data_IF_990508842430
#
_entry.id   IF_990508842430
#
_cell.length_a   1.000
_cell.length_b   1.000
_cell.length_c   1.000
_cell.angle_alpha   90.00
_cell.angle_beta   90.00
_cell.angle_gamma   90.00
#
_symmetry.space_group_name_H-M   'P 1'
#
loop_
_entity.id
_entity.type
_entity.pdbx_description
1 polymer ?
#
# COMPACT_ATOMS: atom_id res chain seq x y z
N UNK A 1 -11.97 21.96 27.02
CA UNK A 1 -10.36 21.50 26.66
C UNK A 1 -10.39 20.64 25.82
N UNK A 2 -9.82 20.98 24.60
CA UNK A 2 -9.38 19.79 23.60
C UNK A 2 -7.42 19.26 23.81
N UNK A 3 -8.19 18.02 24.31
CA UNK A 3 -6.73 17.43 25.05
C UNK A 3 -5.87 17.06 23.65
N UNK A 4 -4.52 17.16 24.13
CA UNK A 4 -3.16 17.06 23.53
C UNK A 4 -3.55 15.64 22.72
N UNK A 5 -2.85 15.92 21.14
CA UNK A 5 -2.82 14.72 20.50
C UNK A 5 -1.10 14.73 19.76
N UNK A 6 -0.86 14.07 18.80
CA UNK A 6 -0.04 14.02 17.67
C UNK A 6 -0.40 13.45 16.71
N UNK A 7 -0.13 14.24 15.55
CA UNK A 7 -0.38 14.16 14.15
C UNK A 7 1.06 12.91 13.33
N UNK A 8 1.01 12.45 12.75
CA UNK A 8 2.08 11.44 12.65
C UNK A 8 2.18 11.02 10.77
N UNK A 9 3.42 10.85 10.37
CA UNK A 9 3.53 9.79 9.28
C UNK A 9 4.85 9.41 9.14
N UNK A 10 4.95 8.47 8.02
CA UNK A 10 6.09 7.80 7.95
C UNK A 10 6.31 7.40 6.68
N UNK A 11 7.60 7.49 6.22
CA UNK A 11 8.84 6.95 4.86
C UNK A 11 8.78 5.86 4.98
N UNK A 12 9.07 5.03 3.96
CA UNK A 12 9.40 3.05 3.94
C UNK A 12 10.28 3.27 2.86
N UNK A 13 11.44 3.13 3.39
CA UNK A 13 12.48 2.22 2.20
C UNK A 13 11.63 1.43 1.17
N UNK A 14 10.95 0.25 1.51
CA UNK A 14 10.56 -0.50 0.60
C UNK A 14 8.94 -0.86 1.01
N UNK A 15 8.60 -2.13 0.48
CA UNK A 15 7.37 -2.51 0.60
C UNK A 15 6.96 -3.18 2.25
N UNK A 16 8.38 -3.44 2.90
CA UNK A 16 7.85 -3.92 4.64
C UNK A 16 7.43 -2.41 5.32
N UNK A 17 6.80 -2.81 5.87
CA UNK A 17 6.47 -1.09 6.67
C UNK A 17 7.49 -1.12 7.79
N UNK A 18 7.70 -2.24 8.46
CA UNK A 18 9.08 -2.09 9.38
C UNK A 18 10.40 -1.53 8.31
N UNK A 19 10.65 -1.31 7.50
CA UNK A 19 11.78 -0.57 6.75
C UNK A 19 11.41 0.92 7.05
N UNK A 20 10.80 1.80 7.70
CA UNK A 20 11.20 3.20 7.97
C UNK A 20 12.62 3.45 7.85
N UNK A 21 12.27 4.83 7.02
CA UNK A 21 13.19 5.73 6.84
C UNK A 21 13.11 7.32 6.89
N UNK A 22 12.15 7.22 7.35
CA UNK A 22 11.77 8.88 7.58
C UNK A 22 10.54 8.80 8.64
N UNK A 23 10.14 9.78 9.75
CA UNK A 23 9.46 10.00 10.53
C UNK A 23 8.94 11.53 10.73
N UNK A 24 7.69 11.69 10.51
CA UNK A 24 7.23 13.59 10.57
C UNK A 24 6.66 13.26 11.96
N UNK A 25 6.40 14.26 12.87
CA UNK A 25 5.25 13.88 13.76
C UNK A 25 5.19 15.77 14.33
N UNK A 26 3.68 15.83 14.74
CA UNK A 26 3.10 17.49 14.61
C UNK A 26 2.34 17.29 16.38
N UNK A 27 2.70 17.91 17.14
CA UNK A 27 2.25 17.66 18.33
C UNK A 27 0.90 19.15 18.67
N UNK A 28 -0.19 19.15 18.39
CA UNK A 28 -0.99 20.23 18.87
C UNK A 28 -1.76 19.65 20.14
N UNK A 29 -2.19 20.87 20.86
CA UNK A 29 -2.88 21.41 22.04
C UNK A 29 -3.71 22.65 21.81
N UNK A 30 -4.58 22.55 22.50
CA UNK A 30 -5.59 23.19 22.28
C UNK A 30 -6.43 24.07 21.32
N UNK A 31 -6.13 23.30 20.46
CA UNK A 31 -6.39 23.49 18.85
C UNK A 31 -5.17 23.89 17.86
N UNK A 32 -3.73 24.49 18.33
CA UNK A 32 -2.97 24.94 17.66
C UNK A 32 -1.73 23.77 17.82
N UNK A 33 -0.62 23.99 16.53
CA UNK A 33 0.48 23.31 16.65
C UNK A 33 1.41 23.68 17.52
N UNK A 34 2.17 23.17 18.37
CA UNK A 34 2.97 23.40 19.30
C UNK A 34 4.47 23.49 19.27
N UNK A 35 4.41 21.96 18.44
CA UNK A 35 5.44 21.58 18.70
C UNK A 35 6.16 20.62 17.51
N UNK A 36 7.04 20.14 16.73
CA UNK A 36 6.95 19.16 15.71
C UNK A 36 8.59 18.36 15.78
N UNK A 37 8.29 17.66 15.19
CA UNK A 37 9.48 16.21 15.28
C UNK A 37 9.51 15.61 14.48
N UNK A 38 10.84 15.66 13.58
CA UNK A 38 11.05 15.16 12.17
C UNK A 38 12.57 14.11 12.87
N UNK A 39 12.62 13.45 12.24
CA UNK A 39 14.07 12.54 11.68
C UNK A 39 14.25 11.20 10.65
N UNK A 40 15.13 11.21 10.24
CA UNK A 40 15.61 10.15 9.53
C UNK A 40 15.65 9.09 10.04
N UNK A 41 15.62 7.63 9.57
CA UNK A 41 15.40 6.90 9.93
C UNK A 41 16.83 5.67 9.34
N UNK A 42 17.60 4.83 9.95
CA UNK A 42 18.27 4.08 9.36
C UNK A 42 17.70 2.63 9.67
N UNK A 43 16.75 2.22 8.14
CA UNK A 43 15.83 0.69 8.42
C UNK A 43 16.94 -0.35 8.56
N UNK A 44 16.20 -1.00 9.52
CA UNK A 44 17.16 -2.43 10.26
C UNK A 44 17.87 -3.28 8.87
N UNK A 45 19.17 -4.04 9.04
CA UNK A 45 19.71 -4.71 7.93
C UNK A 45 18.63 -5.24 7.02
N UNK A 46 17.82 -6.24 7.77
CA UNK A 46 16.65 -7.53 6.95
C UNK A 46 16.02 -6.68 6.08
N UNK A 47 15.56 -5.62 6.29
CA UNK A 47 14.62 -5.19 5.59
C UNK A 47 15.52 -3.39 4.61
N UNK A 48 16.43 -3.42 4.85
CA UNK A 48 17.04 -2.04 4.31
C UNK A 48 17.06 -1.69 3.47
N UNK A 49 17.15 -2.57 2.78
CA UNK A 49 16.81 -1.96 0.93
C UNK A 49 16.09 -1.00 0.28
N UNK A 50 16.83 -0.24 -0.23
CA UNK A 50 15.53 0.82 -1.25
C UNK A 50 15.00 0.90 -2.52
N UNK A 51 13.77 0.87 -2.29
CA UNK A 51 12.78 0.22 -3.76
C UNK A 51 12.91 1.53 -4.13
N UNK A 52 13.42 1.32 -5.79
CA UNK A 52 13.15 2.47 -6.88
C UNK A 52 11.76 2.99 -6.93
N UNK A 53 10.95 2.74 -6.38
CA UNK A 53 9.32 2.97 -6.29
C UNK A 53 9.60 4.15 -5.19
N UNK A 54 9.81 3.84 -3.86
CA UNK A 54 9.61 4.69 -2.70
C UNK A 54 10.68 5.09 -2.75
N UNK A 55 11.37 5.17 -3.55
CA UNK A 55 12.68 6.97 -3.47
C UNK A 55 12.13 7.59 -4.41
N UNK A 56 11.31 7.32 -5.40
CA UNK A 56 10.68 8.27 -6.21
C UNK A 56 9.57 9.08 -5.91
N UNK A 57 9.28 8.54 -5.01
CA UNK A 57 7.92 8.69 -4.49
C UNK A 57 8.65 9.99 -3.13
N UNK A 58 9.60 9.43 -2.62
CA UNK A 58 9.55 10.42 -1.25
C UNK A 58 11.57 11.47 -1.38
N UNK A 59 12.10 10.58 -2.47
CA UNK A 59 12.83 11.19 -2.54
C UNK A 59 14.42 10.86 -1.63
N UNK A 60 13.84 9.85 -0.68
CA UNK A 60 15.31 9.51 -0.06
C UNK A 60 15.49 8.11 -0.17
N UNK A 61 17.40 8.28 -0.03
CA UNK A 61 17.87 7.07 -0.37
C UNK A 61 18.68 6.33 0.64
N UNK A 62 19.32 5.06 0.28
CA UNK A 62 20.30 4.62 1.01
C UNK A 62 21.34 5.52 1.93
N UNK A 63 21.63 6.44 0.75
CA UNK A 63 22.99 7.40 1.47
C UNK A 63 22.23 8.36 2.57
N UNK A 64 21.08 8.76 2.34
CA UNK A 64 20.73 9.83 2.78
C UNK A 64 20.62 9.66 4.55
N UNK A 65 20.35 8.12 4.89
CA UNK A 65 20.04 7.53 5.91
C UNK A 65 21.33 6.83 6.62
N UNK A 66 22.44 6.61 6.13
CA UNK A 66 23.21 6.02 6.38
C UNK A 66 24.33 6.15 7.69
N UNK A 67 24.16 7.44 8.01
CA UNK A 67 24.40 8.57 9.01
C UNK A 67 23.46 8.27 9.93
N UNK A 68 21.87 8.06 9.62
CA UNK A 68 20.49 8.66 10.29
C UNK A 68 21.09 7.32 12.08
N UNK A 69 19.98 7.76 12.55
CA UNK A 69 20.47 6.90 13.75
C UNK A 69 18.70 5.51 13.67
N UNK A 70 19.22 4.62 14.22
CA UNK A 70 18.13 3.58 14.04
C UNK A 70 17.06 3.47 14.89
N UNK A 71 16.09 2.88 14.51
CA UNK A 71 14.34 2.68 14.81
C UNK A 71 14.29 2.41 16.66
N UNK A 72 15.35 2.14 17.15
CA UNK A 72 14.93 1.92 18.30
C UNK A 72 15.19 3.36 19.26
N UNK A 73 15.79 4.19 19.26
CA UNK A 73 16.82 5.72 19.18
C UNK A 73 15.53 6.08 18.91
N UNK A 74 15.10 6.62 17.64
CA UNK A 74 13.87 7.15 16.84
C UNK A 74 12.53 6.73 17.73
N UNK A 75 12.38 5.80 18.19
CA UNK A 75 11.25 5.19 18.77
C UNK A 75 10.70 6.01 19.76
N UNK A 76 12.47 5.68 21.16
CA UNK A 76 12.35 6.58 22.43
C UNK A 76 12.09 7.74 21.77
N UNK A 77 12.95 8.74 21.64
CA UNK A 77 12.32 10.12 21.17
C UNK A 77 11.15 10.15 20.65
N UNK A 78 10.76 9.34 19.56
CA UNK A 78 9.61 9.42 19.83
C UNK A 78 8.26 9.58 20.26
N UNK A 79 8.80 8.25 21.40
CA UNK A 79 7.18 8.53 22.57
C UNK A 79 8.00 9.68 23.54
N UNK A 80 8.59 9.46 24.12
CA UNK A 80 8.98 11.25 25.15
C UNK A 80 8.54 12.27 23.68
N UNK A 81 8.29 12.41 22.50
CA UNK A 81 7.73 13.46 21.97
C UNK A 81 6.15 13.28 22.33
N UNK A 82 5.61 12.22 22.28
CA UNK A 82 4.39 11.59 22.09
C UNK A 82 3.49 12.14 23.80
N UNK A 83 4.23 11.79 24.73
CA UNK A 83 3.69 11.85 26.09
C UNK A 83 2.54 10.83 26.39
N UNK A 84 2.28 10.17 25.40
CA UNK A 84 1.09 9.09 25.79
C UNK A 84 -0.42 10.00 25.37
N UNK A 85 -0.24 10.69 24.69
CA UNK A 85 -1.29 11.59 23.48
C UNK A 85 -1.62 10.62 22.50
N UNK A 86 -2.82 10.53 22.25
CA UNK A 86 -3.35 10.06 20.82
C UNK A 86 -2.86 10.00 19.77
N UNK A 87 -2.77 9.72 19.11
CA UNK A 87 -1.95 9.61 17.73
C UNK A 87 -3.25 9.76 16.27
N UNK A 88 -2.76 10.48 15.51
CA UNK A 88 -3.97 11.02 13.99
C UNK A 88 -2.86 10.75 12.87
N UNK A 89 -3.48 9.98 11.94
CA UNK A 89 -2.71 9.82 10.35
C UNK A 89 -3.36 9.83 9.46
N UNK A 90 -3.23 10.07 8.63
CA UNK A 90 -4.01 10.16 6.99
C UNK A 90 -3.59 8.81 6.50
N UNK A 91 -4.86 8.24 6.81
CA UNK A 91 -4.90 6.43 6.12
C UNK A 91 -3.91 6.03 7.33
N UNK A 92 -4.23 6.44 8.59
CA UNK A 92 -3.77 5.82 9.51
C UNK A 92 -3.81 4.39 10.26
N UNK A 93 -4.30 3.75 9.64
CA UNK A 93 -3.61 1.48 9.52
C UNK A 93 -2.23 1.98 8.67
N UNK A 94 -1.57 2.34 8.05
CA UNK A 94 -0.48 2.39 7.20
C UNK A 94 0.53 2.40 8.25
N UNK A 95 0.12 4.16 9.18
CA UNK A 95 1.21 4.65 10.21
C UNK A 95 1.31 3.87 11.62
N UNK A 96 0.40 2.77 12.05
CA UNK A 96 -0.28 2.27 12.76
C UNK A 96 0.48 0.90 12.80
N UNK A 97 0.34 0.57 11.52
CA UNK A 97 1.13 -0.72 10.86
C UNK A 97 2.72 -0.45 10.52
N UNK A 98 3.38 0.58 10.01
CA UNK A 98 4.77 0.81 10.24
C UNK A 98 5.28 0.98 11.71
N UNK A 99 4.86 1.44 12.77
CA UNK A 99 5.42 1.45 13.72
C UNK A 99 5.10 -0.14 14.92
N UNK A 100 3.70 -0.80 14.28
CA UNK A 100 3.86 -2.16 14.84
C UNK A 100 5.14 -2.71 13.94
N UNK A 101 5.21 -2.91 12.69
CA UNK A 101 5.90 -3.52 12.20
C UNK A 101 7.63 -3.43 12.52
N UNK A 102 7.90 -1.77 12.95
CA UNK A 102 9.14 -1.73 13.23
C UNK A 102 9.91 -1.66 14.58
N UNK A 103 8.32 -1.66 15.45
CA UNK A 103 8.83 -2.25 17.02
C UNK A 103 9.25 -4.59 16.55
N UNK A 104 8.41 -4.58 15.89
CA UNK A 104 8.56 -5.82 15.57
C UNK A 104 10.21 -6.48 15.07
N UNK A 105 10.28 -5.66 13.98
CA UNK A 105 12.02 -6.44 14.08
C UNK A 105 12.78 -5.89 14.86
N UNK A 106 12.98 -4.97 15.03
CA UNK A 106 13.87 -4.54 16.36
C UNK A 106 13.69 -4.97 17.99
N UNK A 107 12.44 -6.03 17.96
CA UNK A 107 12.47 -6.42 19.21
C UNK A 107 11.53 -5.62 20.25
N UNK A 108 11.31 -4.67 20.12
CA UNK A 108 10.62 -3.45 21.27
C UNK A 108 8.88 -3.87 21.39
N UNK A 109 8.76 -3.52 22.41
CA UNK A 109 7.03 -3.09 22.90
C UNK A 109 7.13 -1.85 22.16
N UNK A 110 5.59 -1.63 22.60
CA UNK A 110 4.93 -0.27 21.98
C UNK A 110 3.66 -0.27 23.16
N UNK A 111 3.59 1.08 23.32
CA UNK A 111 2.70 1.08 24.65
C UNK A 111 0.55 0.96 23.73
N UNK A 112 0.11 1.25 24.62
CA UNK A 112 -1.44 1.19 24.29
C UNK A 112 -1.61 2.42 23.69
N UNK A 113 -2.06 2.70 22.78
CA UNK A 113 -1.92 4.40 21.99
C UNK A 113 -3.44 4.37 21.58
N UNK A 114 -4.63 5.01 21.52
CA UNK A 114 -5.48 5.64 20.89
C UNK A 114 -5.02 6.32 19.50
N UNK A 115 -5.65 6.05 18.23
CA UNK A 115 -5.80 6.72 17.12
C UNK A 115 -6.56 7.22 16.76
N UNK A 116 -6.79 8.39 15.65
CA UNK A 116 -7.94 8.62 14.81
C UNK A 116 -7.09 8.98 13.17
N UNK A 117 -8.32 8.48 12.41
CA UNK A 117 -7.91 8.61 10.98
C UNK A 117 -8.43 9.83 10.18
N UNK A 118 -7.62 10.68 9.85
CA UNK A 118 -8.37 11.91 9.19
C UNK A 118 -8.55 11.56 7.80
N UNK A 119 -8.32 10.15 6.60
CA UNK A 119 -8.82 9.73 5.52
C UNK A 119 -10.42 9.26 5.88
N UNK A 120 -10.61 8.95 7.16
CA UNK A 120 -12.06 7.93 7.77
C UNK A 120 -12.64 9.66 8.14
N UNK A 121 -12.27 10.10 8.86
CA UNK A 121 -12.73 11.92 9.05
C UNK A 121 -13.22 12.64 7.62
N UNK A 122 -12.22 12.69 7.38
CA UNK A 122 -12.49 13.81 5.97
C UNK A 122 -13.60 12.97 4.94
N UNK A 123 -14.25 11.61 4.56
CA UNK A 123 -14.97 11.19 4.26
C UNK A 123 -16.30 11.14 4.82
N UNK A 124 -16.24 11.59 6.10
CA UNK A 124 -17.81 11.87 6.78
C UNK A 124 -17.96 13.19 6.40
N UNK A 125 -17.12 14.06 6.98
CA UNK A 125 -17.21 15.64 6.95
C UNK A 125 -17.12 16.24 5.51
N UNK A 126 -16.55 16.02 4.38
CA UNK A 126 -16.26 16.56 3.11
C UNK A 126 -16.91 15.51 1.99
N UNK A 127 -18.09 14.72 2.39
CA UNK A 127 -18.52 13.44 1.48
C UNK A 127 -18.51 13.59 -0.11
N UNK A 128 -18.99 14.87 -0.15
CA UNK A 128 -18.90 15.58 -2.16
C UNK A 128 -17.52 15.58 -2.79
N UNK A 129 -16.56 15.58 -1.74
CA UNK A 129 -14.75 15.51 -2.72
C UNK A 129 -14.84 14.21 -3.42
N UNK A 130 -14.22 14.59 -4.74
CA UNK A 130 -13.72 13.78 -5.76
C UNK A 130 -12.95 12.38 -5.16
N UNK A 131 -12.15 12.56 -4.23
CA UNK A 131 -11.72 11.62 -3.40
C UNK A 131 -11.30 12.85 -2.13
N UNK A 132 -10.65 11.81 -1.23
CA UNK A 132 -10.13 12.05 -0.28
C UNK A 132 -8.96 11.51 0.28
N UNK A 133 -7.77 11.73 -0.63
CA UNK A 133 -6.50 11.78 -0.78
C UNK A 133 -5.65 12.92 -0.21
N UNK A 134 -4.44 13.12 0.71
CA UNK A 134 -4.29 13.90 1.22
C UNK A 134 -4.20 15.59 0.41
N UNK A 135 -3.82 15.57 -0.56
CA UNK A 135 -3.34 16.74 -1.72
C UNK A 135 -4.72 17.23 -1.39
N UNK A 136 -5.91 16.47 -1.90
CA UNK A 136 -7.53 16.62 -2.29
C UNK A 136 -8.04 17.08 -1.43
N UNK A 137 -7.86 17.04 -0.02
CA UNK A 137 -8.38 17.68 1.02
C UNK A 137 -7.58 18.40 1.58
N UNK A 138 -6.17 18.69 1.43
CA UNK A 138 -5.44 19.90 2.07
C UNK A 138 -5.93 21.32 1.18
N UNK A 139 -6.25 20.87 -0.45
CA UNK A 139 -6.53 22.05 -0.85
C UNK A 139 -8.20 22.76 -0.79
N UNK A 140 -8.72 21.53 0.13
CA UNK A 140 -10.13 21.91 0.22
C UNK A 140 -10.19 22.78 0.53
N UNK A 141 -9.64 22.23 2.35
CA UNK A 141 -9.41 23.53 3.42
C UNK A 141 -8.14 24.25 3.21
N UNK A 142 -8.18 24.92 2.24
CA UNK A 142 -7.18 25.77 2.28
C UNK A 142 -5.44 25.47 2.76
N UNK A 143 -5.36 24.21 3.00
CA UNK A 143 -3.95 24.12 3.33
C UNK A 143 -2.65 23.61 1.95
N UNK A 144 -1.45 24.47 2.12
CA UNK A 144 -0.74 24.35 1.12
C UNK A 144 0.40 23.40 1.50
N UNK A 145 -0.16 22.25 0.82
CA UNK A 145 0.87 20.81 0.54
C UNK A 145 1.84 20.71 0.11
N UNK A 146 3.35 21.56 0.71
CA UNK A 146 4.28 21.93 -0.49
C UNK A 146 5.20 20.91 -0.62
N UNK A 147 5.52 19.50 -0.06
CA UNK A 147 6.22 18.92 -0.06
C UNK A 147 5.63 17.83 0.18
N UNK A 148 4.64 16.91 -0.64
CA UNK A 148 3.76 15.88 -0.07
C UNK A 148 4.74 14.63 -0.50
N UNK A 149 4.71 13.77 0.14
CA UNK A 149 6.01 12.58 0.53
C UNK A 149 6.83 12.83 0.95
N UNK A 150 6.84 13.97 2.24
CA UNK A 150 7.80 14.37 2.94
C UNK A 150 6.86 14.51 4.41
N UNK A 151 7.71 13.62 5.48
CA UNK A 151 7.03 13.16 6.82
C UNK A 151 6.41 14.28 7.64
N UNK A 152 7.15 14.87 7.34
CA UNK A 152 7.04 16.03 8.10
C UNK A 152 5.85 17.07 8.17
N UNK A 153 5.85 17.55 6.42
CA UNK A 153 4.67 17.76 5.75
C UNK A 153 2.97 17.46 5.90
N UNK A 154 3.27 16.01 5.22
CA UNK A 154 2.27 14.93 5.85
C UNK A 154 1.68 15.12 6.84
N UNK A 155 2.50 14.79 8.17
CA UNK A 155 2.02 14.96 9.17
C UNK A 155 1.54 16.08 9.84
N UNK A 156 2.07 17.39 9.49
CA UNK A 156 1.57 18.96 9.40
C UNK A 156 0.22 18.91 8.66
N UNK A 157 -0.16 18.40 7.71
CA UNK A 157 -1.27 18.27 6.60
C UNK A 157 -2.22 17.29 7.16
N UNK A 158 -2.18 16.80 8.08
CA UNK A 158 -2.59 15.30 8.55
C UNK A 158 -3.30 16.21 10.18
N UNK A 159 -2.54 17.19 10.74
CA UNK A 159 -2.60 17.76 11.79
C UNK A 159 -3.83 19.10 11.33
N UNK A 160 -3.65 19.43 10.61
CA UNK A 160 -4.31 20.92 9.86
C UNK A 160 -5.72 19.81 9.26
N UNK A 161 -5.65 18.90 8.61
CA UNK A 161 -7.49 18.22 8.18
C UNK A 161 -8.23 18.21 9.58
N UNK A 162 -7.51 17.30 10.58
CA UNK A 162 -8.24 17.32 11.61
C UNK A 162 -8.33 18.52 12.44
N UNK A 163 -7.92 19.56 12.41
CA UNK A 163 -8.19 21.07 12.88
C UNK A 163 -9.64 21.20 12.43
N UNK A 164 -9.34 21.67 10.94
CA UNK A 164 -10.55 21.94 9.74
C UNK A 164 -11.59 21.06 10.40
N UNK A 165 -11.86 19.58 10.50
CA UNK A 165 -12.58 18.49 10.39
C UNK A 165 -13.37 19.33 12.31
N UNK A 166 -12.66 19.19 13.13
CA UNK A 166 -12.61 19.71 14.43
C UNK A 166 -13.77 21.57 14.41
N UNK A 167 -13.05 21.87 13.58
CA UNK A 167 -14.26 23.15 13.64
C UNK A 167 -14.84 23.32 12.58
N UNK A 168 -15.45 22.33 11.89
CA UNK A 168 -16.69 21.90 11.29
C UNK A 168 -18.22 21.42 12.02
N UNK A 169 -17.60 20.69 12.60
CA UNK A 169 -18.27 19.80 13.49
C UNK A 169 -18.28 20.45 14.88
N UNK A 170 -18.08 21.84 14.73
CA UNK A 170 -17.83 22.19 16.82
C UNK A 170 -17.48 21.48 17.97
N UNK A 171 -16.45 20.59 17.36
CA UNK A 171 -16.30 19.63 18.17
C UNK A 171 -15.05 20.36 19.04
N UNK A 172 -14.53 19.84 20.32
CA UNK A 172 -13.52 20.42 21.13
C UNK A 172 -12.59 19.23 21.31
N UNK A 173 -12.86 18.09 20.75
CA UNK A 173 -11.72 17.04 21.23
C UNK A 173 -12.40 15.93 19.79
N UNK A 174 -11.36 14.65 19.29
CA UNK A 174 -10.81 13.70 18.66
C UNK A 174 -12.44 12.64 18.79
N UNK A 175 -12.47 12.53 20.19
CA UNK A 175 -13.92 11.54 20.51
C UNK A 175 -15.58 12.38 19.65
N UNK A 176 -15.17 13.63 20.02
CA UNK A 176 -16.45 14.78 18.86
C UNK A 176 -16.51 14.13 17.84
N UNK A 177 -15.58 13.90 16.72
CA UNK A 177 -15.81 13.46 15.67
C UNK A 177 -16.02 12.13 15.59
N UNK A 178 -16.14 10.86 16.85
CA UNK A 178 -16.40 10.03 16.21
C UNK A 178 -15.64 8.68 16.98
N UNK A 179 -16.13 7.56 17.12
CA UNK A 179 -15.30 6.07 17.87
C UNK A 179 -13.57 6.13 17.44
N UNK A 180 -12.66 6.98 18.47
CA UNK A 180 -10.91 6.28 17.84
C UNK A 180 -10.81 4.99 18.23
N UNK A 181 -9.98 4.41 17.16
CA UNK A 181 -9.09 3.33 17.10
C UNK A 181 -8.34 3.39 18.65
N UNK A 182 -7.84 1.95 18.68
CA UNK A 182 -6.81 1.46 19.38
C UNK A 182 -5.98 0.84 19.03
N UNK A 183 -4.73 0.98 19.17
CA UNK A 183 -3.56 0.12 19.19
C UNK A 183 -3.35 -0.54 20.39
N UNK A 184 -3.94 -1.40 20.69
CA UNK A 184 -3.12 -2.59 22.13
C UNK A 184 -1.43 -2.50 22.58
N UNK A 185 -0.98 -2.35 23.44
CA UNK A 185 0.10 -2.87 23.99
C UNK A 185 0.80 -4.21 23.80
N UNK A 186 1.82 -4.10 22.68
CA UNK A 186 2.38 -5.11 22.24
C UNK A 186 3.98 -5.69 22.36
N UNK A 187 4.09 -6.27 22.64
CA UNK A 187 5.68 -6.80 22.25
C UNK A 187 6.18 -7.21 20.99
N UNK A 188 6.96 -6.52 20.43
CA UNK A 188 7.99 -7.13 19.21
C UNK A 188 8.34 -9.02 19.57
N UNK A 189 7.37 -9.80 19.63
CA UNK A 189 8.35 -10.65 19.92
C UNK A 189 9.69 -10.72 19.58
N UNK A 190 11.08 -11.20 20.28
CA UNK A 190 12.02 -11.93 20.01
C UNK A 190 12.35 -12.02 18.00
N UNK A 191 13.13 -10.93 17.23
CA UNK A 191 12.69 -11.90 15.52
C UNK A 191 12.85 -13.01 15.74
N UNK A 192 11.84 -14.09 15.84
CA UNK A 192 11.78 -15.37 15.32
C UNK A 192 12.95 -15.59 14.29
N UNK A 193 14.03 -15.72 14.89
CA UNK A 193 15.00 -15.71 13.72
C UNK A 193 14.52 -16.56 12.74
N UNK A 194 14.18 -15.69 11.70
CA UNK A 194 13.28 -16.13 10.54
C UNK A 194 14.49 -18.11 10.13
N UNK A 195 14.03 -19.21 10.93
CA UNK A 195 14.35 -20.20 10.28
C UNK A 195 15.11 -20.00 9.03
N UNK A 196 15.91 -20.13 8.59
CA UNK A 196 16.58 -19.29 7.23
C UNK A 196 15.84 -20.08 6.13
N UNK A 197 14.48 -19.21 5.90
CA UNK A 197 13.91 -19.58 4.87
C UNK A 197 14.62 -19.11 3.81
N UNK A 198 14.73 -19.83 2.60
CA UNK A 198 15.72 -19.47 1.50
C UNK A 198 14.33 -18.49 0.94
N UNK A 199 14.49 -16.98 0.77
CA UNK A 199 13.58 -16.18 0.55
C UNK A 199 13.62 -14.59 0.96
N UNK A 200 14.68 -14.15 1.27
CA UNK A 200 15.00 -12.85 1.55
C UNK A 200 14.94 -12.26 -0.06
N UNK A 201 16.00 -12.73 -0.68
CA UNK A 201 16.69 -12.64 -2.26
C UNK A 201 15.79 -12.82 -2.97
N UNK A 202 14.72 -13.48 -2.71
CA UNK A 202 13.55 -14.15 -3.43
C UNK A 202 12.22 -13.15 -3.48
N UNK A 203 11.50 -12.44 -2.07
CA UNK A 203 10.75 -11.55 -2.26
C UNK A 203 11.25 -10.26 -2.75
N UNK A 204 12.28 -9.61 -2.77
CA UNK A 204 13.30 -8.43 -3.03
C UNK A 204 12.90 -8.43 -4.67
N UNK A 205 13.47 -9.88 -4.99
CA UNK A 205 14.06 -10.30 -6.61
C UNK A 205 12.02 -9.88 -6.88
N UNK A 206 11.40 -10.70 -6.63
CA UNK A 206 9.76 -10.97 -6.79
C UNK A 206 8.92 -9.43 -6.73
N UNK A 207 9.00 -8.66 -6.00
CA UNK A 207 9.35 -7.22 -6.09
C UNK A 207 9.44 -6.43 -7.15
N UNK A 208 10.32 -6.42 -7.29
CA UNK A 208 11.57 -5.21 -8.63
C UNK A 208 11.11 -6.80 -10.06
N UNK A 209 10.53 -7.62 -10.20
CA UNK A 209 10.08 -8.19 -10.95
C UNK A 209 8.55 -7.90 -11.47
N UNK A 210 7.89 -7.73 -10.30
CA UNK A 210 6.70 -7.23 -10.07
C UNK A 210 6.22 -5.78 -10.25
N UNK A 211 7.10 -4.66 -10.53
CA UNK A 211 7.39 -3.43 -10.42
C UNK A 211 8.25 -3.82 -12.53
N UNK A 212 8.91 -4.17 -12.69
CA UNK A 212 9.64 -4.42 -13.87
C UNK A 212 8.60 -4.61 -14.84
N UNK A 213 7.52 -5.94 -14.29
CA UNK A 213 6.11 -6.07 -15.12
C UNK A 213 5.13 -5.06 -15.00
N UNK A 214 4.87 -4.55 -14.14
CA UNK A 214 4.12 -3.00 -14.13
C UNK A 214 4.46 -2.26 -14.90
N UNK A 215 5.79 -1.86 -15.38
CA UNK A 215 6.39 -0.89 -15.90
C UNK A 215 6.58 -1.37 -17.46
N UNK A 216 6.67 -2.62 -17.70
CA UNK A 216 7.00 -3.01 -18.73
C UNK A 216 5.58 -2.44 -20.14
N UNK A 217 5.70 -1.75 -21.06
CA UNK A 217 4.98 -2.00 -22.63
C UNK A 217 4.14 -3.34 -22.38
N UNK A 218 2.50 -3.13 -22.32
CA UNK A 218 2.25 -3.78 -23.01
C UNK A 218 1.93 -4.18 -24.45
N UNK A 219 2.50 -5.41 -25.07
CA UNK A 219 2.50 -5.71 -26.56
C UNK A 219 1.23 -5.66 -26.62
N UNK A 220 1.44 -4.96 -28.64
CA UNK A 220 0.33 -4.97 -29.02
C UNK A 220 -0.23 -6.14 -29.35
N UNK A 221 -1.69 -6.84 -29.90
CA UNK A 221 -2.37 -7.77 -30.74
C UNK A 221 -1.65 -7.66 -32.34
N UNK A 222 -1.36 -9.20 -32.29
CA UNK A 222 -0.47 -8.94 -33.91
C UNK A 222 -1.54 -9.04 -34.92
N UNK A 223 -1.23 -8.58 -35.19
CA UNK A 223 -2.62 -8.48 -36.82
C UNK A 223 -3.07 -9.81 -37.97
N UNK A 224 -1.87 -10.67 -37.73
CA UNK A 224 -2.71 -11.80 -38.74
C UNK A 224 -2.47 -13.22 -37.57
N UNK A 225 -3.14 -12.89 -36.71
CA UNK A 225 -3.63 -14.05 -35.57
C UNK A 225 -4.78 -14.37 -35.86
N UNK A 226 -5.39 -15.88 -35.51
CA UNK A 226 -6.63 -16.43 -36.10
C UNK A 226 -7.74 -15.90 -35.42
N UNK A 227 -8.62 -14.90 -36.63
CA UNK A 227 -9.77 -14.49 -36.02
C UNK A 227 -10.98 -15.55 -35.21
N UNK A 228 -10.69 -16.52 -35.46
CA UNK A 228 -11.48 -17.80 -34.66
C UNK A 228 -10.71 -18.55 -33.52
N UNK A 229 -9.79 -17.74 -33.14
CA UNK A 229 -9.38 -18.01 -32.08
C UNK A 229 -9.75 -17.14 -30.68
N UNK A 230 -10.31 -17.75 -29.48
CA UNK A 230 -10.86 -17.77 -28.61
C UNK A 230 -10.05 -16.49 -27.40
N UNK A 231 -9.19 -15.61 -27.97
CA UNK A 231 -8.41 -14.62 -27.21
C UNK A 231 -8.60 -13.03 -28.20
N UNK A 232 -9.16 -13.65 -29.51
CA UNK A 232 -8.88 -12.70 -31.08
C UNK A 232 -10.08 -11.68 -30.59
N UNK A 233 -9.28 -10.41 -30.68
CA UNK A 233 -10.23 -9.15 -30.37
C UNK A 233 -10.11 -8.91 -28.62
N UNK A 234 -10.25 -10.00 -27.77
CA UNK A 234 -10.69 -10.08 -26.11
C UNK A 234 -9.98 -9.06 -25.69
N UNK A 235 -10.22 -8.06 -24.47
CA UNK A 235 -8.88 -7.71 -23.78
C UNK A 235 -9.00 -8.83 -21.98
N UNK A 236 -7.95 -9.24 -22.05
CA UNK A 236 -7.63 -10.43 -21.15
C UNK A 236 -6.78 -9.55 -20.02
N UNK A 237 -7.08 -9.76 -19.22
CA UNK A 237 -6.13 -9.70 -17.10
C UNK A 237 -5.65 -10.93 -16.95
N UNK A 238 -4.30 -10.71 -16.37
CA UNK A 238 -3.84 -12.15 -15.28
C UNK A 238 -3.78 -11.17 -14.23
N UNK A 239 -3.87 -12.16 -13.47
CA UNK A 239 -4.16 -11.88 -11.95
C UNK A 239 -3.29 -13.44 -11.02
N UNK A 240 -2.59 -12.73 -9.83
CA UNK A 240 -2.06 -14.04 -9.36
C UNK A 240 -0.90 -14.75 -10.36
N UNK A 241 0.06 -15.92 -9.74
CA UNK A 241 1.12 -16.49 -10.63
C UNK A 241 0.69 -17.21 -11.32
N UNK A 242 1.11 -17.36 -12.69
CA UNK A 242 0.62 -18.81 -13.34
C UNK A 242 1.99 -19.72 -13.03
N UNK A 243 1.77 -20.71 -13.03
CA UNK A 243 2.97 -22.14 -12.51
C UNK A 243 3.35 -22.56 -14.37
N UNK A 244 2.71 -21.75 -14.98
CA UNK A 244 3.92 -22.48 -16.28
C UNK A 244 4.56 -21.25 -17.13
N UNK A 245 4.18 -19.89 -16.58
CA UNK A 245 5.11 -18.93 -17.59
C UNK A 245 4.94 -17.79 -16.54
N UNK A 246 6.02 -16.41 -16.38
CA UNK A 246 5.74 -15.40 -15.78
C UNK A 246 4.69 -14.69 -16.74
N UNK A 247 4.38 -13.61 -16.25
CA UNK A 247 2.97 -12.48 -16.50
C UNK A 247 3.75 -11.82 -17.75
N UNK A 248 5.01 -11.34 -18.50
CA UNK A 248 5.37 -10.46 -19.59
C UNK A 248 5.17 -11.73 -20.35
N UNK A 249 5.51 -13.30 -20.45
CA UNK A 249 5.83 -13.59 -21.18
C UNK A 249 3.77 -14.04 -21.54
N UNK A 250 2.87 -14.35 -20.44
CA UNK A 250 1.54 -14.37 -20.74
C UNK A 250 1.14 -13.40 -21.27
N UNK A 251 1.32 -12.29 -21.44
CA UNK A 251 1.12 -10.64 -22.38
C UNK A 251 1.64 -11.03 -23.60
N UNK A 252 2.40 -11.35 -23.94
CA UNK A 252 3.19 -11.64 -25.16
C UNK A 252 2.45 -12.86 -25.71
N UNK A 253 2.08 -13.87 -25.20
CA UNK A 253 0.91 -15.14 -25.92
C UNK A 253 -0.20 -14.58 -25.85
N UNK A 254 -1.08 -13.57 -25.19
CA UNK A 254 -2.11 -13.15 -25.51
C UNK A 254 -1.81 -12.36 -26.95
N UNK A 255 -0.94 -11.45 -27.07
CA UNK A 255 -1.05 -10.82 -28.03
C UNK A 255 -0.73 -11.59 -29.41
N UNK A 256 0.01 -12.50 -29.09
CA UNK A 256 0.24 -13.44 -30.45
C UNK A 256 -1.08 -14.49 -30.64
N UNK A 257 -1.80 -14.33 -30.09
CA UNK A 257 -3.55 -15.03 -29.89
C UNK A 257 -4.54 -13.61 -30.58
N UNK A 258 -3.84 -12.70 -30.93
CA UNK A 258 -4.67 -11.45 -31.38
C UNK A 258 -5.58 -10.49 -30.38
N UNK A 259 -5.03 -11.23 -28.81
CA UNK A 259 -5.97 -10.46 -28.00
C UNK A 259 -5.13 -9.42 -27.36
N UNK A 260 -5.76 -8.23 -26.48
CA UNK A 260 -5.43 -6.67 -25.83
C UNK A 260 -5.01 -7.30 -24.77
N UNK A 261 -3.71 -7.40 -24.12
CA UNK A 261 -3.36 -7.57 -22.61
C UNK A 261 -3.78 -6.89 -22.29
N UNK A 262 -4.56 -6.75 -20.58
CA UNK A 262 -4.28 -5.78 -19.83
C UNK A 262 -4.12 -5.95 -18.44
N UNK A 263 -3.50 -4.88 -17.49
CA UNK A 263 -2.79 -4.75 -16.43
C UNK A 263 -3.97 -5.14 -15.65
N UNK A 264 -4.82 -4.24 -15.45
CA UNK A 264 -6.01 -4.08 -14.77
C UNK A 264 -7.45 -4.62 -14.81
N UNK A 265 -7.86 -4.85 -14.05
CA UNK A 265 -9.39 -5.26 -14.58
C UNK A 265 -10.22 -4.17 -14.72
N UNK A 266 -11.28 -3.95 -15.63
CA UNK A 266 -11.98 -2.39 -16.29
C UNK A 266 -12.98 -3.17 -16.94
N UNK A 267 -13.70 -2.20 -16.87
CA UNK A 267 -15.28 -2.04 -17.74
C UNK A 267 -15.02 -2.80 -19.21
N UNK A 268 -14.17 -2.53 -19.64
CA UNK A 268 -13.52 -3.24 -20.97
C UNK A 268 -12.31 -4.30 -20.80
N UNK A 269 -12.38 -5.12 -19.68
CA UNK A 269 -12.22 -6.73 -19.64
C UNK A 269 -12.87 -7.90 -20.01
N UNK A 270 -12.47 -8.06 -20.92
CA UNK A 270 -13.39 -9.90 -21.41
C UNK A 270 -13.59 -11.05 -20.75
N UNK A 271 -11.61 -11.18 -20.42
CA UNK A 271 -11.28 -12.64 -19.96
C UNK A 271 -10.62 -11.99 -18.32
N UNK A 272 -10.31 -12.61 -17.25
CA UNK A 272 -9.81 -12.77 -16.12
C UNK A 272 -9.14 -14.28 -15.96
N UNK A 273 -7.87 -13.95 -16.21
CA UNK A 273 -7.04 -15.41 -15.76
C UNK A 273 -6.34 -15.64 -14.88
N UNK A 274 -7.07 -16.67 -13.69
CA UNK A 274 -6.55 -16.43 -12.51
C UNK A 274 -5.81 -17.50 -11.99
N UNK A 275 -4.35 -17.00 -11.91
CA UNK A 275 -3.38 -18.20 -11.66
C UNK A 275 -3.43 -18.19 -9.64
N UNK A 276 -2.16 -19.17 -9.30
CA UNK A 276 -2.37 -19.12 -7.80
C UNK A 276 -1.79 -17.62 -6.90
N UNK A 277 -2.97 -17.28 -5.84
CA UNK A 277 -2.65 -16.28 -5.06
C UNK A 277 -1.81 -16.92 -3.99
N UNK A 278 -0.89 -15.91 -3.62
CA UNK A 278 -0.03 -16.28 -2.43
C UNK A 278 -0.89 -16.66 -1.35
N UNK A 279 -1.86 -15.79 -0.98
CA UNK A 279 -2.76 -15.55 0.33
C UNK A 279 -3.99 -16.59 0.31
N UNK A 280 -4.01 -17.35 -0.61
CA UNK A 280 -5.35 -18.40 -0.41
C UNK A 280 -6.56 -17.92 -0.84
N UNK A 281 -6.98 -17.02 -1.12
CA UNK A 281 -7.93 -16.20 -1.19
C UNK A 281 -8.05 -15.37 -2.07
N UNK A 282 -9.14 -14.80 -2.78
CA UNK A 282 -9.28 -13.65 -4.11
C UNK A 282 -8.53 -12.60 -4.14
N UNK A 283 -8.02 -12.59 -5.56
CA UNK A 283 -6.56 -11.66 -5.24
C UNK A 283 -8.08 -10.20 -5.68
N UNK A 284 -7.56 -9.26 -5.34
CA UNK A 284 -8.06 -7.56 -5.55
C UNK A 284 -8.87 -7.53 -7.05
N UNK A 285 -7.85 -7.97 -8.09
CA UNK A 285 -8.66 -7.98 -9.42
C UNK A 285 -9.65 -9.16 -9.74
N UNK A 286 -9.58 -10.21 -9.25
CA UNK A 286 -10.36 -10.81 -9.13
C UNK A 286 -11.80 -10.57 -8.10
N UNK A 287 -11.83 -9.87 -6.54
CA UNK A 287 -13.04 -9.34 -6.31
C UNK A 287 -13.73 -8.37 -7.20
N UNK A 288 -12.64 -7.45 -8.07
CA UNK A 288 -13.03 -6.50 -9.03
C UNK A 288 -14.01 -7.00 -10.49
N UNK A 289 -13.52 -7.79 -10.81
CA UNK A 289 -14.14 -8.67 -12.06
C UNK A 289 -15.48 -9.25 -11.32
N UNK A 290 -15.54 -9.65 -10.49
CA UNK A 290 -16.78 -10.60 -9.45
C UNK A 290 -17.81 -8.93 -9.80
N UNK A 291 -17.38 -8.10 -8.59
CA UNK A 291 -18.34 -6.53 -8.47
C UNK A 291 -19.15 -6.53 -9.74
N UNK A 292 -18.16 -6.40 -10.79
CA UNK A 292 -18.43 -5.86 -12.70
C UNK A 292 -19.77 -7.37 -12.92
N UNK A 293 -19.23 -8.17 -13.14
CA UNK A 293 -20.11 -9.72 -13.28
C UNK A 293 -20.97 -8.73 -12.38
N UNK A 294 -21.67 -8.87 -11.20
CA UNK A 294 -22.77 -8.75 -10.63
C UNK A 294 -23.61 -7.27 -10.95
N UNK A 295 -23.07 -5.99 -11.70
CA UNK A 295 -23.47 -4.97 -12.28
C UNK A 295 -23.73 -5.29 -13.69
N UNK A 296 -23.91 -6.54 -14.43
CA UNK A 296 -24.28 -7.30 -15.36
C UNK A 296 -23.09 -7.22 -16.51
N UNK A 297 -22.10 -6.88 -16.29
CA UNK A 297 -20.62 -6.87 -17.37
C UNK A 297 -20.16 -8.54 -17.35
N UNK A 298 -20.38 -8.78 -18.21
CA UNK A 298 -19.85 -10.27 -19.08
C UNK A 298 -18.55 -10.42 -19.15
N UNK A 299 -17.60 -10.69 -17.78
CA UNK A 299 -16.04 -11.39 -17.68
C UNK A 299 -16.37 -12.15 -17.27
N UNK A 300 -15.38 -13.30 -18.29
CA UNK A 300 -15.31 -14.99 -18.25
C UNK A 300 -14.18 -14.72 -16.94
N UNK A 301 -13.85 -15.76 -16.09
CA UNK A 301 -13.29 -16.06 -15.28
C UNK A 301 -12.63 -17.30 -15.71
N UNK A 302 -11.49 -17.47 -15.95
CA UNK A 302 -10.47 -18.99 -16.03
C UNK A 302 -9.41 -18.83 -15.80
N UNK A 303 -9.39 -20.14 -15.13
CA UNK A 303 -8.19 -20.93 -14.64
C UNK A 303 -6.62 -20.93 -15.67
N UNK A 304 -5.95 -21.00 -15.00
CA UNK A 304 -4.58 -21.74 -15.97
C UNK A 304 -4.84 -22.56 -16.45
N UNK A 305 -5.10 -23.78 -16.42
CA UNK A 305 -5.58 -25.12 -17.09
C UNK A 305 -6.47 -24.04 -18.74
N UNK A 306 -7.55 -23.92 -18.58
CA UNK A 306 -8.36 -23.48 -19.51
C UNK A 306 -7.29 -22.24 -20.22
N UNK A 307 -6.85 -21.21 -19.65
CA UNK A 307 -5.67 -20.15 -20.20
C UNK A 307 -5.03 -20.85 -21.15
N UNK A 308 -4.12 -21.75 -20.70
CA UNK A 308 -3.37 -22.56 -21.74
C UNK A 308 -3.76 -23.57 -23.38
N UNK A 309 -4.90 -23.67 -22.26
CA UNK A 309 -6.19 -24.34 -23.39
C UNK A 309 -6.33 -23.58 -24.80
N UNK A 310 -6.89 -22.16 -24.16
CA UNK A 310 -7.15 -21.22 -24.92
C UNK A 310 -5.39 -20.26 -25.97
N UNK A 311 -4.17 -20.80 -25.71
CA UNK A 311 -3.29 -20.74 -25.91
C UNK A 311 -3.24 -21.72 -27.21
N UNK A 312 -3.47 -22.67 -26.78
CA UNK A 312 -3.05 -24.07 -27.65
C UNK A 312 -1.94 -24.54 -27.41
N UNK A 313 -1.45 -24.54 -25.86
CA UNK A 313 -0.50 -25.28 -25.22
C UNK A 313 -1.51 -26.24 -24.08
N UNK A 314 -2.09 -26.20 -24.12
CA UNK A 314 -2.91 -27.59 -23.06
C UNK A 314 -1.94 -29.07 -23.54
N UNK A 315 -1.22 -29.31 -22.51
CA UNK A 315 -0.85 -30.70 -22.48
C UNK A 315 -1.48 -31.58 -22.07
N UNK A 316 -2.15 -32.30 -23.38
CA UNK A 316 -2.73 -33.90 -23.24
C UNK A 316 -2.27 -34.51 -21.98
N UNK A 317 -3.46 -34.37 -20.86
CA UNK A 317 -2.96 -35.43 -19.47
C UNK A 317 -2.88 -37.17 -19.94
N UNK A 318 -1.85 -37.45 -19.92
CA UNK A 318 -1.59 -38.78 -20.27
C UNK A 318 -2.36 -39.43 -18.95
N UNK A 319 -3.57 -40.13 -19.30
CA UNK A 319 -4.45 -40.63 -18.22
C UNK A 319 -3.44 -41.96 -17.59
N UNK A 320 -3.35 -41.20 -15.86
CA UNK A 320 -2.04 -42.65 -15.18
C UNK A 320 -3.24 -44.19 -15.41
N UNK A 321 -2.18 -44.67 -15.66
CA UNK A 321 -2.79 -46.08 -15.75
C UNK A 321 -2.41 -46.83 -14.17
#
# INVERSE_FOLDING_TARGET
MSGAWVAIDFETANHDRGSVCSVGAVRVEDGRLVDRFTSLVRPPRGVGFFSPYNIAVHGITADDVAGAPEWPEVFERLLAFNRGAPLVAHNAVFDIGVLRTACGHTGLGWPDVDYACTLAVARRTWSVLPNHKLPTVCAHIGHQLRRHHSADADAEAAAHIMLAALRTHGATSLTGLGPMSRLAAGRGGAPSRPAAAPGGAGRAARYDQWQAEARAPLPEPVADADPAGPLYGRTVCVTGDLASMPKPEAWQRIAEAGGRPAKNVTKKTDILVIGRAELGGPTGKQRQAEAYREKGQAIELIGEAEFLAYLGLATEARPRA
#
